data_IF_290216145157
#
_entry.id   IF_290216145157
#
_cell.length_a   1.000
_cell.length_b   1.000
_cell.length_c   1.000
_cell.angle_alpha   90.00
_cell.angle_beta   90.00
_cell.angle_gamma   90.00
#
_symmetry.space_group_name_H-M   'P 1'
#
loop_
_entity.id
_entity.type
_entity.pdbx_description
1 polymer ?
#
# COMPACT_ATOMS: atom_id res chain seq x y z
N UNK A 1 15.80 3.29 4.80
CA UNK A 1 15.00 3.50 3.81
C UNK A 1 14.50 2.07 3.47
N UNK A 2 13.10 1.84 3.96
CA UNK A 2 12.61 -0.26 3.71
C UNK A 2 11.67 -0.05 2.79
N UNK A 3 11.79 -1.34 2.77
CA UNK A 3 10.51 -2.05 1.53
C UNK A 3 9.74 -2.89 2.29
N UNK A 4 8.31 -1.94 1.94
CA UNK A 4 7.33 -2.87 2.84
C UNK A 4 6.18 -3.81 1.48
N UNK A 5 5.99 -4.95 1.51
CA UNK A 5 5.02 -5.76 1.13
C UNK A 5 3.98 -6.00 1.91
N UNK A 6 2.66 -5.45 1.39
CA UNK A 6 1.31 -5.40 1.85
C UNK A 6 0.51 -6.08 0.77
N UNK A 7 -0.79 -6.57 1.72
CA UNK A 7 -1.56 -7.55 1.05
C UNK A 7 -3.22 -6.80 2.07
N UNK A 8 -3.83 -5.93 0.84
CA UNK A 8 -5.48 -5.33 2.01
C UNK A 8 -6.33 -6.16 1.11
N UNK A 9 -6.88 -6.51 2.32
CA UNK A 9 -8.35 -7.36 1.84
C UNK A 9 -9.27 -6.64 2.45
N UNK A 10 -10.70 -6.62 2.25
CA UNK A 10 -11.89 -6.14 1.85
C UNK A 10 -12.69 -5.52 0.44
N UNK A 11 -13.37 -4.20 0.90
CA UNK A 11 -13.80 -3.68 -0.42
C UNK A 11 -12.71 -2.81 -0.95
N UNK A 12 -12.02 -3.36 -1.61
CA UNK A 12 -10.51 -2.75 -2.17
C UNK A 12 -10.70 -2.93 -3.88
N UNK A 13 -11.09 -3.49 -4.49
CA UNK A 13 -11.29 -3.63 -5.67
C UNK A 13 -12.62 -2.67 -6.08
N UNK A 14 -12.53 -2.14 -7.47
CA UNK A 14 -13.13 -1.46 -8.35
C UNK A 14 -14.19 -0.25 -7.72
N UNK A 15 -13.33 0.30 -6.31
CA UNK A 15 -13.60 1.61 -5.86
C UNK A 15 -11.88 2.34 -5.80
N UNK A 16 -11.67 2.48 -7.07
CA UNK A 16 -10.45 3.47 -6.98
C UNK A 16 -9.20 3.24 -6.17
N UNK A 17 -9.10 2.14 -5.71
CA UNK A 17 -8.17 2.07 -4.80
C UNK A 17 -6.65 1.77 -4.92
N UNK A 18 -6.70 1.71 -6.77
CA UNK A 18 -4.98 1.77 -6.94
C UNK A 18 -4.59 3.10 -7.74
N UNK A 19 -6.13 3.94 -7.67
CA UNK A 19 -5.25 5.14 -8.19
C UNK A 19 -5.24 6.11 -6.79
N UNK A 20 -5.73 5.84 -5.88
CA UNK A 20 -5.89 6.40 -4.49
C UNK A 20 -4.16 5.80 -4.05
N UNK A 21 -4.18 5.05 -4.36
CA UNK A 21 -2.82 4.26 -3.67
C UNK A 21 -1.67 5.07 -4.45
N UNK A 22 -1.74 5.00 -5.62
CA UNK A 22 -0.69 5.91 -6.54
C UNK A 22 -0.62 7.61 -5.97
N UNK A 23 -1.84 8.40 -5.97
CA UNK A 23 -1.88 9.40 -5.22
C UNK A 23 -1.34 9.84 -4.07
N UNK A 24 -1.87 8.92 -3.33
CA UNK A 24 -1.29 8.81 -1.82
C UNK A 24 0.37 8.80 -1.47
N UNK A 25 0.26 7.59 -2.09
CA UNK A 25 2.27 7.17 -1.85
C UNK A 25 3.26 8.09 -2.83
N UNK A 26 2.74 8.87 -3.90
CA UNK A 26 3.47 9.61 -4.55
C UNK A 26 3.31 11.23 -3.84
N UNK A 27 2.23 11.38 -3.35
CA UNK A 27 2.44 12.93 -2.02
C UNK A 27 3.56 12.49 -0.84
N UNK A 28 3.58 11.38 -0.75
CA UNK A 28 4.58 10.61 0.42
C UNK A 28 5.81 10.74 0.28
N UNK A 29 6.26 10.96 -0.86
CA UNK A 29 7.56 10.20 -1.69
C UNK A 29 8.21 8.81 -1.78
N UNK A 30 6.83 7.94 -1.78
CA UNK A 30 7.07 7.01 -1.63
C UNK A 30 7.24 6.48 -3.52
N UNK A 31 7.57 5.33 -3.46
CA UNK A 31 7.83 4.08 -4.75
C UNK A 31 7.62 2.93 -4.59
N UNK A 32 7.24 2.66 -5.39
CA UNK A 32 6.86 0.66 -5.98
C UNK A 32 5.50 0.76 -6.63
N UNK A 33 4.78 -0.19 -6.37
CA UNK A 33 3.61 -0.51 -7.18
C UNK A 33 2.19 -1.40 -6.30
N UNK A 34 1.16 -0.82 -7.49
CA UNK A 34 -0.08 -2.04 -6.52
C UNK A 34 -0.53 -2.46 -8.01
N UNK A 35 -1.06 -3.89 -7.47
CA UNK A 35 -2.18 -4.49 -8.12
C UNK A 35 -2.93 -5.20 -7.73
N UNK A 36 -4.52 -5.35 -8.25
CA UNK A 36 -5.24 -6.34 -8.19
C UNK A 36 -5.45 -8.47 -8.06
N UNK A 37 -5.32 -8.46 -6.90
CA UNK A 37 -5.53 -10.29 -7.09
C UNK A 37 -6.60 -10.58 -7.39
N UNK A 38 -6.51 -11.84 -7.80
CA UNK A 38 -7.70 -12.71 -8.04
C UNK A 38 -8.60 -13.27 -7.20
N UNK A 39 -8.27 -12.86 -6.27
CA UNK A 39 -8.89 -13.44 -4.77
C UNK A 39 -9.58 -12.05 -4.18
N UNK A 40 -9.45 -11.15 -4.52
CA UNK A 40 -9.75 -9.96 -4.57
C UNK A 40 -9.34 -9.21 -3.42
N UNK A 41 -8.25 -9.43 -3.43
CA UNK A 41 -7.57 -8.57 -2.61
C UNK A 41 -6.52 -7.56 -3.48
N UNK A 42 -6.01 -6.86 -3.11
CA UNK A 42 -4.45 -5.78 -3.30
C UNK A 42 -3.30 -5.91 -2.65
N UNK A 43 -2.28 -6.30 -3.87
CA UNK A 43 -1.50 -6.15 -3.13
C UNK A 43 -0.21 -5.29 -3.95
N UNK A 44 0.57 -4.33 -2.89
CA UNK A 44 1.53 -3.38 -2.94
C UNK A 44 2.58 -3.93 -2.30
N UNK A 45 3.65 -2.75 -2.68
CA UNK A 45 4.77 -2.87 -2.66
C UNK A 45 5.07 -1.18 -2.32
N UNK A 46 5.96 -0.76 -1.32
CA UNK A 46 6.32 0.35 -1.27
C UNK A 46 7.26 0.54 -0.58
N UNK A 47 8.57 1.48 -1.00
CA UNK A 47 9.65 2.31 -0.91
C UNK A 47 9.62 3.02 -0.09
N UNK A 48 10.66 3.32 1.05
CA UNK A 48 10.59 4.79 1.43
C UNK A 48 10.61 4.68 3.04
N UNK A 49 10.84 5.93 3.91
CA UNK A 49 10.83 6.18 5.19
C UNK A 49 10.05 5.10 5.68
N UNK A 50 10.15 4.73 7.16
CA UNK A 50 9.08 4.39 8.06
C UNK A 50 8.08 5.04 8.19
N UNK A 51 8.10 6.08 8.40
CA UNK A 51 6.99 7.33 8.72
C UNK A 51 6.19 7.62 7.78
N UNK A 52 6.76 7.55 6.74
CA UNK A 52 5.84 7.59 5.48
C UNK A 52 4.98 6.67 4.93
N UNK A 53 5.87 5.08 5.12
CA UNK A 53 4.83 4.20 4.93
C UNK A 53 3.20 3.91 5.86
N UNK A 54 4.09 4.50 7.11
CA UNK A 54 3.26 4.43 7.96
C UNK A 54 1.63 5.21 8.32
N UNK A 55 1.94 6.84 7.46
CA UNK A 55 1.25 7.73 7.23
C UNK A 55 0.44 7.19 5.65
N UNK A 56 1.22 6.30 4.81
CA UNK A 56 0.36 5.84 3.27
C UNK A 56 -0.74 4.96 3.76
N UNK A 57 -0.41 3.87 5.01
CA UNK A 57 -1.41 2.71 5.20
C UNK A 57 -2.76 3.75 6.07
N UNK A 58 -2.03 4.47 6.89
CA UNK A 58 -3.05 5.35 7.31
C UNK A 58 -3.83 5.86 6.22
N UNK A 59 -3.62 6.43 5.50
CA UNK A 59 -4.58 7.75 4.85
C UNK A 59 -5.08 6.38 3.76
N UNK A 60 -5.11 5.27 3.20
CA UNK A 60 -5.77 4.06 3.18
C UNK A 60 -6.61 3.98 3.51
N UNK A 61 -6.30 3.49 5.00
CA UNK A 61 -7.91 3.09 6.17
C UNK A 61 -8.73 4.38 6.18
N UNK A 62 -8.46 5.39 5.77
CA UNK A 62 -9.18 6.37 5.72
C UNK A 62 -9.82 7.35 4.62
N UNK A 63 -9.81 6.27 3.46
CA UNK A 63 -10.58 6.72 2.41
C UNK A 63 -11.96 6.26 2.23
N UNK A 64 -12.30 7.64 1.84
CA UNK A 64 -13.70 7.32 2.01
C UNK A 64 -14.62 5.86 1.68
N UNK A 65 -13.98 5.87 0.36
CA UNK A 65 -14.91 4.98 -0.37
C UNK A 65 -14.36 3.10 -0.50
N UNK A 66 -12.96 3.40 0.32
CA UNK A 66 -12.64 2.20 0.42
C UNK A 66 -13.16 1.62 1.71
N UNK A 67 -12.89 0.09 1.84
CA UNK A 67 -13.38 -0.26 3.40
C UNK A 67 -12.20 -1.80 3.22
N UNK A 68 -11.52 -1.74 4.25
CA UNK A 68 -10.42 -2.49 4.43
C UNK A 68 -10.69 -2.93 5.55
N UNK A 69 -10.74 -4.60 5.34
CA UNK A 69 -11.26 -5.71 6.62
C UNK A 69 -9.91 -6.04 7.34
N UNK A 70 -8.68 -5.82 6.41
CA UNK A 70 -7.82 -6.61 7.23
C UNK A 70 -6.29 -6.16 6.34
N UNK A 71 -5.05 -5.49 6.69
CA UNK A 71 -3.98 -5.63 6.07
C UNK A 71 -2.53 -6.63 6.75
N UNK A 72 -2.26 -6.94 5.49
CA UNK A 72 -1.06 -8.26 6.09
C UNK A 72 -0.17 -7.31 5.37
N UNK A 73 1.15 -7.33 6.36
CA UNK A 73 2.63 -6.84 6.10
C UNK A 73 2.94 -7.35 6.39
N UNK A 74 4.40 -7.85 4.99
CA UNK A 74 5.48 -8.63 4.88
C UNK A 74 6.56 -7.42 4.71
N UNK A 75 7.53 -7.59 5.64
CA UNK A 75 8.53 -6.79 5.94
C UNK A 75 9.52 -7.41 4.76
N UNK A 76 9.81 -6.87 3.61
CA UNK A 76 10.79 -7.05 2.79
C UNK A 76 12.00 -6.04 3.06
N UNK A 77 13.31 -6.40 3.64
CA UNK A 77 14.25 -5.67 3.86
C UNK A 77 14.61 -5.40 2.38
N UNK A 78 15.32 -4.18 2.15
CA UNK A 78 16.05 -3.33 0.78
C UNK A 78 16.87 -4.19 0.39
N UNK A 79 17.31 -4.79 -0.47
CA UNK A 79 18.91 -5.35 -0.78
C UNK A 79 20.09 -4.66 0.21
N UNK A 80 20.85 -5.62 0.10
CA UNK A 80 21.92 -5.38 1.19
C UNK A 80 22.78 -4.56 0.13
N UNK A 81 22.62 -4.11 -0.95
CA UNK A 81 23.36 -2.82 -1.34
C UNK A 81 22.73 -1.74 -1.65
N UNK A 82 21.46 -1.85 -1.53
CA UNK A 82 20.42 -0.21 -0.85
C UNK A 82 20.83 0.38 -0.32
#
# INVERSE_FOLDING_TARGET
>A
MIRQHIYFSGRVQAVGFRFRAQMNATQLGLTGWVRNLFDGRVEAEVQGEIEQINRFINKMKNEQWIDITNICLLYTSPSPRD
#
